data_IF_671309971671
#
_entry.id   IF_671309971671
#
_cell.length_a   1.000
_cell.length_b   1.000
_cell.length_c   1.000
_cell.angle_alpha   90.00
_cell.angle_beta   90.00
_cell.angle_gamma   90.00
#
_symmetry.space_group_name_H-M   'P 1'
#
loop_
_entity.id
_entity.type
_entity.pdbx_description
1 polymer ?
#
# COMPACT_ATOMS: atom_id res chain seq x y z
N UNK A 1 -3.14 1.05 -12.53
CA UNK A 1 -3.07 1.86 -11.01
C UNK A 1 -4.03 1.31 -10.61
N UNK A 2 -3.97 1.21 -9.11
CA UNK A 2 -5.17 0.27 -7.95
C UNK A 2 -6.50 0.86 -7.46
N UNK A 3 -6.20 2.59 -8.22
CA UNK A 3 -6.79 3.55 -7.46
C UNK A 3 -6.49 4.89 -8.59
N UNK A 4 -7.15 5.80 -8.23
CA UNK A 4 -6.75 7.07 -8.48
C UNK A 4 -7.55 8.06 -7.63
N UNK A 5 -6.59 9.36 -7.33
CA UNK A 5 -6.93 10.86 -7.06
C UNK A 5 -8.60 10.94 -6.83
N UNK A 6 -9.18 10.48 -7.70
CA UNK A 6 -10.63 10.94 -8.17
C UNK A 6 -11.36 9.28 -7.83
N UNK A 7 -10.61 8.81 -7.29
CA UNK A 7 -11.35 6.98 -7.02
C UNK A 7 -10.50 6.68 -6.06
N UNK A 8 -10.17 6.55 -4.92
CA UNK A 8 -9.16 5.87 -4.40
C UNK A 8 -9.48 5.14 -3.42
N UNK A 9 -9.12 3.77 -4.09
CA UNK A 9 -9.07 2.38 -3.42
C UNK A 9 -8.59 2.04 -1.78
N UNK A 10 -9.12 2.33 -1.28
CA UNK A 10 -8.46 1.84 0.39
C UNK A 10 -8.01 0.73 0.73
N UNK A 11 -7.16 0.11 1.08
CA UNK A 11 -7.09 -0.86 2.01
C UNK A 11 -6.72 -0.62 3.41
N UNK A 12 -7.09 -1.79 4.40
CA UNK A 12 -6.71 -1.68 5.87
C UNK A 12 -5.68 -2.47 5.73
N UNK A 13 -4.35 -1.64 6.17
CA UNK A 13 -3.17 -2.42 6.41
C UNK A 13 -2.99 -2.60 8.14
N UNK A 14 -2.93 -3.72 8.59
CA UNK A 14 -2.32 -3.32 10.09
C UNK A 14 -1.00 -2.99 10.11
N UNK A 15 -1.23 -2.00 10.85
CA UNK A 15 0.28 -0.93 11.12
C UNK A 15 1.25 -2.48 12.05
N UNK A 16 2.95 -2.09 11.08
CA UNK A 16 3.96 -2.69 11.69
C UNK A 16 3.95 -4.34 10.67
N UNK A 17 3.51 -3.87 9.54
CA UNK A 17 3.62 -5.13 9.12
C UNK A 17 4.62 -4.81 7.89
N UNK A 18 5.95 -4.04 8.32
CA UNK A 18 7.02 -4.21 7.74
C UNK A 18 7.91 -3.71 8.83
N UNK A 19 9.09 -4.73 9.01
CA UNK A 19 9.29 -4.85 10.23
C UNK A 19 11.05 -4.44 9.84
N UNK A 20 11.36 -3.21 10.31
CA UNK A 20 12.87 -2.29 9.85
C UNK A 20 14.05 -3.81 10.58
N UNK A 21 14.98 -4.24 9.88
CA UNK A 21 15.73 -4.76 10.61
C UNK A 21 16.72 -3.77 10.84
N UNK A 22 17.08 -2.53 10.39
CA UNK A 22 18.22 -1.41 10.80
C UNK A 22 17.14 -0.39 11.11
N UNK A 23 16.50 0.18 12.11
CA UNK A 23 15.71 1.45 12.01
C UNK A 23 16.83 2.19 12.24
N UNK A 24 16.22 3.34 11.97
CA UNK A 24 17.51 4.45 12.06
C UNK A 24 17.40 4.97 13.49
N UNK A 25 18.64 5.99 13.53
CA UNK A 25 18.56 6.95 14.73
C UNK A 25 17.23 7.97 14.77
N UNK A 26 17.07 7.99 15.84
CA UNK A 26 15.85 8.83 15.83
C UNK A 26 16.74 10.60 16.00
N UNK A 27 17.15 10.77 14.80
CA UNK A 27 17.55 12.40 14.84
C UNK A 27 17.27 12.47 13.10
N UNK A 28 16.45 13.88 12.79
CA UNK A 28 16.10 14.03 11.33
C UNK A 28 17.42 13.78 10.03
N UNK A 29 18.94 14.34 10.33
CA UNK A 29 19.45 13.34 9.51
C UNK A 29 19.34 12.72 9.20
N UNK A 30 20.04 11.57 10.18
CA UNK A 30 19.87 9.68 10.71
C UNK A 30 18.65 9.46 9.43
N UNK A 31 17.49 9.88 9.76
CA UNK A 31 16.03 9.60 8.87
C UNK A 31 16.24 9.68 7.84
N UNK A 32 16.38 10.71 7.25
CA UNK A 32 16.65 11.49 5.92
C UNK A 32 17.40 10.79 4.96
N UNK A 33 18.76 10.11 6.13
CA UNK A 33 19.72 9.72 5.12
C UNK A 33 19.31 8.10 5.05
N UNK A 34 18.90 7.43 5.79
CA UNK A 34 17.75 6.25 5.94
C UNK A 34 16.62 5.78 4.77
N UNK A 35 16.13 6.73 4.47
CA UNK A 35 14.77 6.97 3.32
C UNK A 35 15.48 6.61 1.91
N UNK A 36 17.24 6.58 1.91
CA UNK A 36 17.66 6.57 0.66
C UNK A 36 18.53 4.91 0.63
N UNK A 37 18.26 4.73 1.65
CA UNK A 37 18.65 3.01 1.74
C UNK A 37 17.16 2.26 1.17
N UNK A 38 17.87 0.52 1.02
CA UNK A 38 16.80 -0.71 0.41
C UNK A 38 15.21 -0.26 1.35
N UNK A 39 15.55 -0.29 2.94
CA UNK A 39 14.24 -0.36 3.72
C UNK A 39 13.63 0.73 3.68
N UNK A 40 14.84 1.79 3.01
CA UNK A 40 14.58 3.28 3.37
C UNK A 40 13.04 3.34 2.34
N UNK A 41 13.22 2.56 1.01
CA UNK A 41 11.84 2.75 0.26
C UNK A 41 10.22 2.77 0.51
N UNK A 42 10.09 2.75 1.42
CA UNK A 42 8.73 3.06 2.31
C UNK A 42 7.90 4.82 1.99
N UNK A 43 6.84 4.79 2.25
CA UNK A 43 6.05 5.71 2.71
C UNK A 43 6.89 6.95 3.60
N UNK A 44 6.71 6.21 5.16
CA UNK A 44 7.40 6.74 6.42
C UNK A 44 7.35 5.85 7.29
N UNK A 45 7.78 6.08 8.15
CA UNK A 45 7.80 5.25 9.99
C UNK A 45 7.24 5.37 10.65
N UNK A 46 6.87 4.86 11.79
CA UNK A 46 6.14 4.53 12.91
C UNK A 46 6.77 4.14 13.87
N UNK A 47 6.82 4.77 15.22
CA UNK A 47 7.20 4.14 16.35
C UNK A 47 6.46 4.20 17.16
N UNK A 48 6.55 3.27 17.80
CA UNK A 48 5.38 2.47 18.99
C UNK A 48 5.95 2.75 20.47
N UNK A 49 5.64 3.38 21.16
CA UNK A 49 6.01 4.05 22.07
C UNK A 49 5.67 3.06 23.28
N UNK A 50 6.45 2.87 24.50
CA UNK A 50 5.44 2.13 25.44
C UNK A 50 4.39 1.84 26.57
N UNK A 51 4.29 3.35 25.87
CA UNK A 51 3.18 4.34 26.83
C UNK A 51 1.66 4.30 25.86
N UNK A 52 2.09 3.85 24.59
CA UNK A 52 0.75 3.28 23.72
C UNK A 52 0.53 4.77 22.61
N UNK A 53 1.56 5.70 23.10
CA UNK A 53 1.81 6.90 21.77
C UNK A 53 2.36 6.27 20.14
N UNK A 54 2.10 6.95 19.70
CA UNK A 54 2.61 6.93 18.47
C UNK A 54 3.32 7.98 17.50
N UNK A 55 4.07 7.75 17.34
CA UNK A 55 4.94 9.06 16.35
C UNK A 55 5.06 8.73 14.87
N UNK A 56 4.85 9.51 13.79
CA UNK A 56 4.86 9.14 12.70
C UNK A 56 5.99 10.44 11.66
N UNK A 57 6.84 9.92 10.73
CA UNK A 57 7.46 10.49 9.80
C UNK A 57 7.08 10.22 8.21
N UNK A 58 6.48 10.86 7.37
CA UNK A 58 6.57 10.33 6.08
C UNK A 58 7.41 11.46 5.77
N UNK A 59 8.14 10.95 4.00
CA UNK A 59 9.08 11.21 3.21
C UNK A 59 8.47 12.65 3.31
N UNK A 60 7.45 13.45 2.82
CA UNK A 60 7.16 14.76 2.76
C UNK A 60 7.52 15.79 4.06
N UNK A 61 7.48 15.57 4.66
CA UNK A 61 7.58 15.90 6.14
C UNK A 61 9.01 16.09 6.33
N UNK A 62 10.00 15.69 5.16
CA UNK A 62 11.71 15.83 4.65
C UNK A 62 11.41 15.87 3.66
N UNK A 63 10.96 17.01 2.39
CA UNK A 63 10.63 17.51 1.04
C UNK A 63 11.50 15.80 0.15
N UNK A 64 11.24 14.72 0.39
CA UNK A 64 11.57 13.62 -0.34
C UNK A 64 10.19 13.22 -0.76
N UNK A 65 10.54 13.00 -1.96
CA UNK A 65 9.17 12.60 -2.87
C UNK A 65 8.32 11.55 -2.62
N UNK A 66 7.12 10.88 -2.89
CA UNK A 66 6.54 9.60 -2.61
C UNK A 66 5.34 10.16 -3.70
N UNK A 67 4.80 9.21 -4.62
CA UNK A 67 5.33 7.96 -4.94
C UNK A 67 6.84 8.01 -5.06
N UNK A 68 7.82 6.78 -5.48
CA UNK A 68 9.07 6.80 -5.87
C UNK A 68 8.57 6.50 -7.40
N UNK A 69 9.73 7.52 -8.37
CA UNK A 69 9.21 7.38 -9.52
C UNK A 69 9.84 6.25 -10.38
N UNK A 70 11.11 5.90 -9.93
CA UNK A 70 12.25 4.54 -10.51
C UNK A 70 12.11 3.36 -10.13
N UNK A 71 11.74 3.13 -8.54
CA UNK A 71 12.28 2.51 -7.74
C UNK A 71 10.42 1.91 -7.12
N UNK A 72 10.25 0.17 -6.99
CA UNK A 72 9.00 0.10 -6.17
C UNK A 72 9.47 -0.05 -4.98
N UNK A 73 7.97 0.71 -4.29
CA UNK A 73 8.46 0.94 -3.10
C UNK A 73 8.33 -0.67 -2.17
N UNK A 74 9.31 -0.62 -1.05
CA UNK A 74 8.98 -1.67 -0.26
C UNK A 74 7.24 -1.66 0.38
N UNK A 75 6.56 -2.95 -0.12
CA UNK A 75 5.44 -2.78 0.48
C UNK A 75 5.46 -4.43 1.48
N UNK A 76 4.21 -4.48 2.11
CA UNK A 76 3.93 -5.41 2.72
C UNK A 76 4.04 -7.04 2.16
N UNK A 77 4.68 -7.70 2.47
CA UNK A 77 4.52 -9.28 1.89
C UNK A 77 3.82 -10.51 2.87
N UNK A 78 2.59 -9.38 4.03
CA UNK A 78 1.54 -10.45 4.31
C UNK A 78 0.28 -10.64 3.12
N UNK A 79 0.43 -12.01 3.81
CA UNK A 79 -1.25 -12.54 2.72
C UNK A 79 -2.50 -11.39 2.85
N UNK A 80 -3.16 -11.37 1.66
CA UNK A 80 -4.01 -10.17 1.94
C UNK A 80 -5.40 -11.51 0.94
N UNK A 81 -6.44 -11.24 1.79
CA UNK A 81 -7.68 -11.78 1.21
C UNK A 81 -8.73 -10.60 0.19
N UNK A 82 -9.14 -11.38 -0.83
CA UNK A 82 -10.06 -10.57 -1.34
C UNK A 82 -11.64 -10.75 -0.72
N UNK A 83 -12.21 -10.05 -0.04
CA UNK A 83 -13.45 -10.35 0.30
C UNK A 83 -14.28 -9.26 0.00
N UNK A 84 -15.33 -9.62 -1.12
CA UNK A 84 -16.21 -8.82 -1.79
C UNK A 84 -17.65 -8.73 -0.76
N UNK A 85 -18.36 -8.69 -0.19
CA UNK A 85 -19.58 -8.66 0.00
C UNK A 85 -20.41 -8.67 -1.18
N UNK A 86 -21.36 -9.57 -1.18
CA UNK A 86 -22.68 -9.40 -2.25
C UNK A 86 -23.11 -8.00 -2.75
N UNK A 87 -22.61 -7.35 -3.42
CA UNK A 87 -23.09 -5.61 -4.00
C UNK A 87 -24.30 -6.16 -5.46
N UNK A 88 -25.11 -5.93 -4.50
CA UNK A 88 -26.54 -6.16 -5.68
C UNK A 88 -26.32 -4.28 -6.31
N UNK A 89 -25.47 -3.94 -7.14
CA UNK A 89 -25.77 -2.75 -7.53
C UNK A 89 -27.02 -2.66 -8.53
N UNK A 90 -28.13 -1.75 -8.63
CA UNK A 90 -29.32 -2.05 -9.13
C UNK A 90 -28.80 -0.98 -10.38
N UNK A 91 -27.66 -0.10 -10.78
CA UNK A 91 -26.93 0.02 -11.31
C UNK A 91 -25.68 -0.12 -11.81
N UNK A 92 -24.92 -0.94 -12.82
CA UNK A 92 -23.69 -0.76 -13.35
C UNK A 92 -22.76 0.33 -13.84
N UNK A 93 -23.57 1.42 -13.52
CA UNK A 93 -22.90 2.90 -14.18
C UNK A 93 -22.59 3.80 -13.15
N UNK A 94 -22.98 3.18 -11.68
CA UNK A 94 -22.06 4.21 -10.39
C UNK A 94 -21.41 3.08 -10.06
N UNK A 95 -20.75 2.33 -10.00
CA UNK A 95 -19.87 1.33 -9.42
C UNK A 95 -18.33 1.77 -10.19
N UNK A 96 -17.40 1.59 -9.26
CA UNK A 96 -16.33 2.08 -9.21
C UNK A 96 -15.64 0.97 -9.86
N UNK A 97 -14.76 0.64 -11.34
CA UNK A 97 -14.87 -0.48 -12.31
C UNK A 97 -13.26 -1.08 -11.60
N UNK A 98 -12.69 -0.70 -10.60
CA UNK A 98 -11.90 -1.64 -9.62
C UNK A 98 -12.73 -2.43 -8.50
N UNK A 99 -13.66 -1.92 -8.58
CA UNK A 99 -14.62 -3.24 -7.80
C UNK A 99 -15.19 -4.54 -8.28
N UNK A 100 -15.73 -3.99 -9.91
CA UNK A 100 -16.12 -4.35 -10.73
C UNK A 100 -14.52 -5.69 -10.65
N UNK A 101 -13.37 -5.57 -11.09
CA UNK A 101 -12.57 -6.06 -10.98
C UNK A 101 -12.04 -7.44 -9.97
N UNK A 102 -12.06 -6.26 -8.89
CA UNK A 102 -11.92 -7.31 -7.72
C UNK A 102 -12.91 -8.36 -7.58
N UNK A 103 -14.37 -8.06 -7.42
CA UNK A 103 -15.56 -8.78 -7.41
C UNK A 103 -15.39 -10.22 -8.30
N UNK A 104 -14.75 -10.22 -9.54
CA UNK A 104 -13.91 -11.22 -10.46
C UNK A 104 -13.43 -12.20 -9.65
N UNK A 105 -12.44 -12.12 -8.51
CA UNK A 105 -11.54 -12.53 -7.81
C UNK A 105 -12.41 -12.13 -6.24
N UNK A 106 -12.76 -12.33 -6.05
CA UNK A 106 -13.89 -12.24 -4.68
C UNK A 106 -13.67 -13.68 -4.05
N UNK A 107 -13.06 -14.06 -2.77
CA UNK A 107 -12.33 -15.05 -1.77
C UNK A 107 -10.98 -15.76 -2.01
N UNK A 108 -10.52 -14.68 -3.37
CA UNK A 108 -9.13 -15.17 -3.72
C UNK A 108 -8.21 -14.45 -2.80
N UNK A 109 -7.04 -15.58 -2.31
CA UNK A 109 -6.19 -14.76 -1.67
C UNK A 109 -4.66 -14.60 -2.23
N UNK A 110 -3.82 -13.62 -2.09
CA UNK A 110 -2.75 -13.21 -2.41
C UNK A 110 -1.86 -13.22 -1.76
N UNK A 111 -0.43 -13.58 -1.96
CA UNK A 111 0.34 -14.01 -1.35
C UNK A 111 0.78 -12.85 -0.87
N UNK A 112 0.39 -11.83 -1.15
CA UNK A 112 1.50 -10.09 -0.42
C UNK A 112 0.18 -9.39 -1.56
N UNK A 113 0.56 -7.91 -1.22
CA UNK A 113 -0.01 -6.92 -1.70
C UNK A 113 0.34 -6.46 -2.83
N UNK A 114 1.80 -6.47 -3.50
CA UNK A 114 2.33 -6.43 -4.78
C UNK A 114 1.65 -7.68 -5.74
N UNK A 115 1.57 -8.71 -5.14
CA UNK A 115 0.80 -9.98 -5.86
C UNK A 115 -0.64 -9.66 -6.25
N UNK A 116 -1.30 -8.84 -5.28
CA UNK A 116 -2.93 -8.39 -5.74
C UNK A 116 -2.88 -6.99 -6.49
N UNK A 117 -1.43 -6.05 -6.45
CA UNK A 117 -1.13 -5.64 -7.49
C UNK A 117 -1.22 -6.04 -9.17
N UNK A 118 -0.17 -6.97 -9.33
CA UNK A 118 -0.04 -7.61 -10.41
C UNK A 118 -1.29 -8.14 -11.04
N UNK A 119 -1.93 -8.41 -9.99
CA UNK A 119 -3.33 -9.29 -10.17
C UNK A 119 -4.11 -9.03 -11.24
N UNK A 120 -4.64 -7.36 -10.48
CA UNK A 120 -5.39 -6.25 -10.98
C UNK A 120 -4.79 -6.07 -12.10
N UNK A 121 -3.79 -5.73 -12.83
CA UNK A 121 -3.13 -5.54 -13.45
C UNK A 121 -2.91 -6.31 -14.80
N UNK A 122 -2.74 -7.60 -14.63
CA UNK A 122 -3.14 -8.54 -16.04
C UNK A 122 -4.30 -8.43 -16.29
N UNK A 123 -5.23 -8.45 -15.72
CA UNK A 123 -6.73 -8.24 -16.30
C UNK A 123 -6.80 -7.05 -17.07
N UNK A 124 -5.77 -6.05 -17.31
CA UNK A 124 -5.98 -4.60 -18.09
C UNK A 124 -5.12 -4.98 -19.50
N UNK A 125 -4.56 -6.06 -19.18
CA UNK A 125 -3.75 -6.40 -20.68
C UNK A 125 -4.86 -7.87 -21.60
N UNK A 126 -5.79 -8.21 -20.71
CA UNK A 126 -6.40 -9.57 -21.29
C UNK A 126 -7.76 -8.45 -22.04
N UNK A 127 -7.77 -7.32 -21.61
CA UNK A 127 -8.99 -6.77 -22.58
C UNK A 127 -8.77 -5.98 -23.25
N UNK A 128 -7.56 -5.49 -23.47
CA UNK A 128 -7.38 -4.57 -24.94
C UNK A 128 -6.99 -5.73 -26.02
#
# INVERSE_FOLDING_TARGET
>A
DIGSKRDPLHFLVIHGSITLSEPPEVSLPAIQTWFSTEQGLVEGIVWHCSDGKLFKIHRHHLNLPWPLKDVTPVLTRKKVEILLDNFDSESKDDVNPVFLKLKKHSNRTCDSVVDLAQLLEKDENKNE
#
